data_IF_685024080008
#
_entry.id   IF_685024080008
#
_cell.length_a   1.000
_cell.length_b   1.000
_cell.length_c   1.000
_cell.angle_alpha   90.00
_cell.angle_beta   90.00
_cell.angle_gamma   90.00
#
_symmetry.space_group_name_H-M   'P 1'
#
loop_
_entity.id
_entity.type
_entity.pdbx_description
1 polymer ?
#
# COMPACT_ATOMS: atom_id res chain seq x y z
N UNK A 1 1.04 -15.79 6.32
CA UNK A 1 1.86 -15.32 5.52
C UNK A 1 1.74 -13.58 6.29
N UNK A 2 3.14 -12.71 6.55
CA UNK A 2 3.66 -12.00 6.40
C UNK A 2 3.79 -11.05 5.27
N UNK A 3 3.36 -9.56 5.44
CA UNK A 3 4.61 -9.05 4.27
C UNK A 3 4.53 -7.14 5.11
N UNK A 4 5.30 -7.13 4.84
CA UNK A 4 6.19 -6.00 5.41
C UNK A 4 6.17 -4.31 4.12
N UNK A 5 5.69 -3.36 4.59
CA UNK A 5 5.86 -2.33 4.04
C UNK A 5 6.59 -1.07 4.91
N UNK A 6 7.59 -0.48 4.46
CA UNK A 6 8.47 0.45 5.17
C UNK A 6 7.37 1.88 4.15
N UNK A 7 7.14 3.11 4.67
CA UNK A 7 6.70 4.26 4.09
C UNK A 7 7.30 5.30 5.46
N UNK A 8 7.24 6.64 4.48
CA UNK A 8 7.66 7.24 5.11
C UNK A 8 6.08 9.04 5.02
N UNK A 9 6.16 10.62 6.37
CA UNK A 9 5.30 10.74 6.05
C UNK A 9 5.08 12.17 5.11
N UNK A 10 6.37 12.05 3.99
CA UNK A 10 6.68 13.12 3.07
C UNK A 10 6.67 12.04 1.63
N UNK A 11 6.30 11.11 1.85
CA UNK A 11 5.68 10.47 0.43
C UNK A 11 4.69 11.13 0.17
N UNK A 12 4.10 11.84 -0.69
CA UNK A 12 2.67 12.72 -1.49
C UNK A 12 2.60 11.81 -2.53
N UNK A 13 2.70 10.69 -2.89
CA UNK A 13 1.79 9.65 -3.19
C UNK A 13 1.27 8.88 -2.77
N UNK A 14 1.32 8.30 -2.00
CA UNK A 14 0.84 6.81 -0.73
C UNK A 14 0.29 8.29 0.40
N UNK A 15 0.54 9.20 0.82
CA UNK A 15 0.42 9.45 1.87
C UNK A 15 0.05 9.25 2.97
N UNK A 16 0.93 8.15 3.18
CA UNK A 16 0.88 7.02 4.40
C UNK A 16 0.40 7.61 6.01
N UNK A 17 0.51 9.11 5.95
CA UNK A 17 0.05 9.68 7.15
C UNK A 17 -1.80 9.94 7.13
N UNK A 18 -2.37 9.63 6.17
CA UNK A 18 -3.38 9.19 5.84
C UNK A 18 -4.18 7.98 6.34
N UNK A 19 -3.49 6.92 6.69
CA UNK A 19 -3.82 5.58 6.73
C UNK A 19 -5.20 5.74 8.16
N UNK A 20 -4.94 6.21 8.94
CA UNK A 20 -6.10 6.00 9.99
C UNK A 20 -7.40 6.82 9.63
N UNK A 21 -8.20 8.32 8.30
CA UNK A 21 -9.24 8.05 7.95
C UNK A 21 -9.34 6.98 6.79
N UNK A 22 -8.21 6.45 5.99
CA UNK A 22 -8.44 6.16 4.96
C UNK A 22 -7.84 5.06 4.48
N UNK A 23 -7.05 4.31 5.26
CA UNK A 23 -6.38 2.61 5.33
C UNK A 23 -4.77 3.48 3.94
N UNK A 24 -4.58 2.12 3.45
CA UNK A 24 -3.52 2.39 2.58
C UNK A 24 -3.99 3.07 1.05
N UNK A 25 -3.20 3.20 0.34
CA UNK A 25 -3.08 3.99 -0.69
C UNK A 25 -1.88 3.92 -1.70
N UNK A 26 -2.16 3.21 -3.68
CA UNK A 26 -1.81 3.25 -3.72
C UNK A 26 -1.26 4.11 -4.63
N UNK A 27 -0.46 4.93 -5.41
CA UNK A 27 0.21 6.14 -5.98
C UNK A 27 -0.62 7.01 -6.80
N UNK A 28 -1.90 5.95 -7.39
CA UNK A 28 -2.99 6.18 -8.45
C UNK A 28 -3.60 7.31 -7.67
N UNK A 29 -3.77 6.95 -6.06
CA UNK A 29 -4.91 7.79 -5.74
C UNK A 29 -4.74 9.20 -6.09
N UNK A 30 -3.40 10.07 -6.05
CA UNK A 30 -2.99 11.31 -6.29
C UNK A 30 -3.35 11.77 -7.56
N UNK A 31 -4.52 12.16 -7.83
CA UNK A 31 -4.38 13.18 -8.79
C UNK A 31 -4.01 13.49 -10.28
N UNK A 32 -4.29 12.92 -11.22
CA UNK A 32 -4.50 13.34 -12.86
C UNK A 32 -4.00 11.73 -13.37
N UNK A 33 -4.33 10.36 -12.87
CA UNK A 33 -3.92 9.37 -13.42
C UNK A 33 -4.91 8.23 -13.56
N UNK A 34 -4.74 7.34 -14.97
CA UNK A 34 -6.01 6.84 -15.36
C UNK A 34 -6.11 5.77 -14.88
N UNK A 35 -6.70 5.51 -13.40
CA UNK A 35 -7.19 4.24 -12.97
C UNK A 35 -7.01 2.63 -13.91
N UNK A 36 -7.45 2.75 -15.25
CA UNK A 36 -7.34 1.69 -16.09
C UNK A 36 -5.54 1.40 -16.41
N UNK A 37 -4.40 1.64 -15.82
CA UNK A 37 -3.50 1.58 -16.45
C UNK A 37 -2.87 -0.07 -17.16
N UNK A 38 -3.71 -0.99 -15.76
CA UNK A 38 -3.69 -2.21 -15.95
C UNK A 38 -4.39 -2.81 -17.22
N UNK A 39 -5.56 -2.46 -17.46
CA UNK A 39 -6.17 -2.58 -19.16
C UNK A 39 -5.46 -2.12 -20.14
N UNK A 40 -4.81 -0.73 -19.86
CA UNK A 40 -4.18 0.09 -21.47
C UNK A 40 -2.99 -0.85 -21.69
N UNK A 41 -2.13 -0.84 -20.57
CA UNK A 41 -0.86 -1.46 -20.52
C UNK A 41 -0.55 -2.99 -20.61
N UNK A 42 -1.52 -3.55 -19.55
CA UNK A 42 -1.13 -4.67 -19.34
C UNK A 42 -0.63 -5.55 -18.03
N UNK A 43 -0.68 -6.16 -17.62
CA UNK A 43 -0.24 -6.60 -16.56
C UNK A 43 0.98 -7.19 -16.22
N UNK A 44 1.85 -7.88 -16.96
CA UNK A 44 2.96 -8.26 -17.15
C UNK A 44 3.72 -6.82 -16.88
N UNK A 45 3.49 -5.72 -18.17
CA UNK A 45 4.13 -4.41 -18.77
C UNK A 45 4.00 -3.64 -17.34
N UNK A 46 2.80 -3.73 -16.94
CA UNK A 46 2.70 -2.90 -15.12
C UNK A 46 3.83 -3.21 -14.06
N UNK A 47 3.47 -4.64 -13.80
CA UNK A 47 4.61 -5.47 -12.88
C UNK A 47 6.14 -4.60 -13.14
N UNK A 48 6.44 -4.78 -14.44
CA UNK A 48 7.88 -4.97 -14.69
C UNK A 48 7.80 -3.49 -14.53
N UNK A 49 7.15 -2.59 -15.38
CA UNK A 49 7.08 -0.81 -14.67
C UNK A 49 7.10 -0.48 -13.45
N UNK A 50 6.45 -1.08 -12.77
CA UNK A 50 6.28 -1.06 -11.45
C UNK A 50 7.64 -1.39 -10.12
N UNK A 51 8.47 -2.41 -10.64
CA UNK A 51 9.74 -2.90 -10.19
C UNK A 51 10.96 -2.22 -10.68
N UNK A 52 11.11 -1.90 -11.87
CA UNK A 52 12.14 -1.47 -12.56
C UNK A 52 11.78 -0.64 -13.92
N UNK A 53 10.76 0.27 -14.03
CA UNK A 53 10.51 1.53 -14.95
C UNK A 53 12.14 1.66 -16.21
N UNK A 54 11.95 1.48 -17.36
CA UNK A 54 13.10 1.51 -18.18
C UNK A 54 13.14 2.13 -19.17
N UNK A 55 11.60 2.81 -19.63
CA UNK A 55 11.73 4.37 -20.42
C UNK A 55 11.24 5.39 -19.70
N UNK A 56 11.10 6.77 -20.34
CA UNK A 56 9.85 7.62 -19.99
C UNK A 56 8.90 7.26 -19.27
N UNK A 57 8.05 6.34 -20.41
CA UNK A 57 6.66 5.88 -19.87
C UNK A 57 6.27 4.89 -18.73
N UNK A 58 7.17 4.22 -18.44
CA UNK A 58 7.47 3.28 -17.69
C UNK A 58 7.88 3.90 -16.19
N UNK A 59 8.47 5.25 -16.18
CA UNK A 59 8.86 5.76 -15.03
C UNK A 59 7.65 6.91 -14.44
N UNK A 60 6.59 7.16 -15.90
CA UNK A 60 5.28 7.87 -15.72
C UNK A 60 4.62 7.04 -14.73
N UNK A 61 4.46 6.14 -15.47
CA UNK A 61 3.61 4.40 -14.77
C UNK A 61 3.83 4.48 -12.82
N UNK A 62 5.27 4.19 -13.40
CA UNK A 62 6.09 3.66 -11.53
C UNK A 62 5.22 4.97 -10.86
N UNK A 63 5.27 6.31 -11.22
CA UNK A 63 4.94 7.78 -10.36
C UNK A 63 3.39 7.34 -10.33
N UNK A 64 2.54 6.51 -10.97
CA UNK A 64 1.10 6.56 -11.26
C UNK A 64 0.47 5.15 -11.01
N UNK A 65 1.55 4.36 -10.09
CA UNK A 65 1.20 2.82 -10.02
C UNK A 65 0.21 2.59 -9.01
N UNK A 66 -0.10 1.10 -9.91
CA UNK A 66 -1.98 0.43 -9.14
C UNK A 66 -1.35 -0.05 -7.24
N UNK A 67 -0.14 -0.34 -7.72
CA UNK A 67 0.54 -1.23 -6.65
C UNK A 67 0.84 -0.68 -5.36
N UNK A 68 0.67 -1.77 -4.52
CA UNK A 68 1.59 -1.33 -3.01
C UNK A 68 2.67 -2.01 -3.02
N UNK A 69 3.77 -1.98 -2.84
CA UNK A 69 4.87 -2.74 -2.87
C UNK A 69 5.22 -3.47 -1.31
N UNK A 70 5.35 -4.33 -0.99
CA UNK A 70 5.56 -4.93 0.10
C UNK A 70 6.86 -6.15 0.49
N UNK A 71 7.09 -6.33 1.13
CA UNK A 71 8.35 -7.45 1.56
C UNK A 71 7.80 -8.61 2.76
N UNK A 72 8.42 -9.85 1.94
CA UNK A 72 8.50 -10.97 2.99
C UNK A 72 9.02 -10.55 4.26
N UNK A 73 10.47 -10.05 4.08
CA UNK A 73 11.33 -9.50 5.06
C UNK A 73 11.25 -7.74 5.59
N UNK A 74 11.12 -7.87 7.06
CA UNK A 74 10.85 -7.11 7.63
C UNK A 74 12.32 -6.09 7.62
N UNK A 75 12.81 -6.81 7.76
CA UNK A 75 14.55 -5.58 7.50
C UNK A 75 14.22 -5.22 6.51
N UNK A 76 14.28 -5.92 5.25
CA UNK A 76 14.59 -4.80 3.73
C UNK A 76 13.38 -3.58 4.25
N UNK A 77 12.10 -4.17 4.84
CA UNK A 77 11.06 -3.41 4.89
C UNK A 77 11.26 -1.94 5.79
N UNK A 78 12.04 -2.35 7.05
CA UNK A 78 12.88 -1.22 7.38
C UNK A 78 13.80 -0.33 7.19
N UNK A 79 14.90 -1.21 6.47
CA UNK A 79 15.60 -0.56 5.26
C UNK A 79 14.98 0.50 4.69
N UNK A 80 13.41 0.27 4.22
CA UNK A 80 12.93 1.38 3.02
C UNK A 80 12.26 2.01 3.79
N UNK A 81 11.41 1.87 4.65
CA UNK A 81 11.02 2.70 6.08
C UNK A 81 12.57 4.12 6.33
N UNK A 82 13.69 3.27 6.93
CA UNK A 82 15.02 4.16 6.95
C UNK A 82 15.72 5.00 5.78
N UNK A 83 15.36 5.45 4.34
CA UNK A 83 15.01 5.31 3.28
C UNK A 83 16.75 4.91 3.27
N UNK A 84 16.82 3.55 3.12
CA UNK A 84 18.23 2.66 2.70
C UNK A 84 19.14 3.17 3.81
N UNK A 85 18.48 3.09 5.55
CA UNK A 85 19.49 2.49 6.55
C UNK A 85 20.02 4.53 6.59
N UNK A 86 19.76 5.39 5.71
CA UNK A 86 20.20 6.41 6.10
C UNK A 86 19.62 7.68 7.17
N UNK A 87 18.30 7.10 7.64
CA UNK A 87 17.65 7.43 8.88
C UNK A 87 17.75 6.97 9.91
N UNK A 88 18.31 7.02 11.18
CA UNK A 88 18.16 5.80 12.23
C UNK A 88 16.12 6.36 12.80
N UNK A 89 16.31 4.95 13.01
CA UNK A 89 14.57 4.68 12.92
C UNK A 89 14.69 4.92 14.97
N UNK A 90 13.74 5.21 15.50
CA UNK A 90 12.92 5.43 17.28
C UNK A 90 11.84 4.93 17.26
N UNK A 91 11.33 4.29 17.93
CA UNK A 91 9.79 3.99 17.98
C UNK A 91 8.96 5.47 18.48
N UNK A 92 7.98 5.21 17.99
CA UNK A 92 7.12 7.08 18.48
C UNK A 92 5.87 6.76 18.62
N UNK A 93 4.71 7.70 19.47
CA UNK A 93 3.19 7.08 19.48
C UNK A 93 2.82 7.69 18.43
N UNK A 94 1.21 7.74 19.22
CA UNK A 94 0.41 8.30 17.97
C UNK A 94 0.65 9.95 17.67
N UNK A 95 0.85 10.49 16.46
CA UNK A 95 0.63 11.68 16.23
C UNK A 95 1.76 12.10 16.46
N UNK A 96 3.23 11.47 16.63
CA UNK A 96 4.40 11.52 16.74
C UNK A 96 5.23 11.54 15.87
N UNK A 97 4.76 10.21 14.38
CA UNK A 97 5.69 9.64 13.98
C UNK A 97 6.00 10.53 12.18
N UNK A 98 7.29 9.57 11.92
CA UNK A 98 7.64 10.25 10.55
C UNK A 98 7.87 9.10 9.31
N UNK A 99 7.57 8.05 9.78
CA UNK A 99 8.14 6.90 9.37
C UNK A 99 7.02 5.92 9.88
N UNK A 100 6.31 4.95 8.68
CA UNK A 100 5.41 3.50 9.18
C UNK A 100 5.97 2.74 8.80
N UNK A 101 6.06 1.60 9.48
CA UNK A 101 5.94 0.45 9.00
C UNK A 101 4.87 -0.75 9.22
N UNK A 102 4.14 -0.96 7.98
CA UNK A 102 2.51 -1.16 7.19
C UNK A 102 2.93 -3.04 7.52
N UNK A 103 2.07 -3.97 8.03
CA UNK A 103 2.22 -5.01 8.45
C UNK A 103 0.65 -5.95 8.33
N UNK A 104 0.86 -6.54 7.10
CA UNK A 104 -0.21 -7.37 6.59
C UNK A 104 0.45 -8.73 6.96
N UNK A 105 -0.72 -9.37 8.42
CA UNK A 105 -1.14 -10.76 8.57
C UNK A 105 -2.21 -11.74 7.56
N UNK A 106 -2.14 -12.12 6.31
CA UNK A 106 -2.88 -12.87 5.54
C UNK A 106 -3.01 -14.11 5.96
N UNK A 107 -3.95 -14.39 5.90
CA UNK A 107 -4.21 -15.71 6.56
C UNK A 107 -4.48 -16.63 5.18
N UNK A 108 -3.33 -17.72 5.15
CA UNK A 108 -2.64 -18.55 3.72
C UNK A 108 -4.30 -19.30 3.50
N UNK A 109 -5.30 -19.78 4.55
CA UNK A 109 -6.23 -20.69 4.12
C UNK A 109 -7.52 -19.83 3.60
N UNK A 110 -7.03 -18.59 3.15
CA UNK A 110 -8.33 -17.81 3.16
C UNK A 110 -7.47 -17.05 1.45
N UNK A 111 -6.34 -17.53 1.27
CA UNK A 111 -6.01 -16.99 -0.08
C UNK A 111 -6.69 -18.16 -1.54
N UNK A 112 -6.84 -17.80 -2.41
CA UNK A 112 -7.33 -18.47 -3.26
C UNK A 112 -6.68 -18.43 -4.55
N UNK A 113 -6.36 -19.06 -5.12
CA UNK A 113 -4.96 -19.50 -6.34
C UNK A 113 -5.69 -18.52 -7.70
N UNK A 114 -5.35 -17.39 -8.51
CA UNK A 114 -6.27 -16.75 -9.70
C UNK A 114 -5.36 -17.06 -11.17
N UNK A 115 -4.17 -17.64 -10.41
CA UNK A 115 -3.13 -17.83 -11.54
C UNK A 115 -1.76 -18.01 -11.60
N UNK A 116 -0.72 -18.31 -12.05
CA UNK A 116 0.88 -18.32 -11.34
C UNK A 116 0.96 -17.19 -10.51
N UNK A 117 1.77 -17.17 -9.60
CA UNK A 117 2.17 -16.09 -9.00
C UNK A 117 1.00 -15.17 -8.50
N UNK A 118 -0.19 -15.40 -8.94
CA UNK A 118 -1.73 -14.51 -8.95
C UNK A 118 -2.81 -15.13 -7.57
N UNK A 119 -2.83 -14.26 -6.79
CA UNK A 119 -3.66 -15.03 -5.45
C UNK A 119 -4.39 -14.08 -5.21
N UNK A 120 -5.96 -14.02 -4.82
CA UNK A 120 -6.70 -13.53 -4.26
C UNK A 120 -7.36 -13.44 -3.05
N UNK A 121 -7.23 -12.34 -2.57
CA UNK A 121 -7.46 -12.57 -0.75
C UNK A 121 -8.80 -11.56 -0.29
N UNK A 122 -9.87 -12.16 0.05
CA UNK A 122 -11.05 -11.65 0.66
C UNK A 122 -10.97 -11.21 2.16
N UNK A 123 -11.48 -10.01 2.20
CA UNK A 123 -11.53 -9.62 4.03
C UNK A 123 -12.74 -9.06 4.30
N UNK A 124 -12.54 -8.38 5.60
CA UNK A 124 -13.63 -7.54 6.22
C UNK A 124 -12.81 -6.19 6.01
N UNK A 125 -13.43 -5.40 6.23
CA UNK A 125 -13.06 -4.32 6.56
C UNK A 125 -13.48 -3.88 7.88
N UNK A 126 -12.57 -2.72 8.79
CA UNK A 126 -13.09 -2.40 10.20
C UNK A 126 -13.14 -1.45 10.04
N UNK A 127 -14.41 -1.09 10.09
CA UNK A 127 -14.91 0.86 10.26
C UNK A 127 -14.35 1.07 11.52
N UNK A 128 -14.50 0.65 12.58
CA UNK A 128 -14.28 1.08 13.89
C UNK A 128 -12.77 1.49 14.19
N UNK A 129 -11.88 1.22 13.33
CA UNK A 129 -10.48 2.05 13.11
C UNK A 129 -10.56 2.80 13.02
N UNK A 130 -11.37 3.68 12.19
CA UNK A 130 -11.33 4.89 11.85
C UNK A 130 -11.08 6.03 12.76
N UNK A 131 -10.01 6.56 12.79
CA UNK A 131 -9.58 7.42 13.65
C UNK A 131 -8.72 8.72 12.67
N UNK A 132 -8.92 10.33 13.30
CA UNK A 132 -8.79 11.39 13.06
C UNK A 132 -6.63 10.90 12.34
N UNK A 133 -6.34 12.09 11.57
CA UNK A 133 -5.01 11.85 11.12
C UNK A 133 -4.29 13.00 11.73
N UNK A 134 -5.01 13.74 12.87
CA UNK A 134 -4.62 15.19 13.77
C UNK A 134 -4.66 14.74 15.02
N UNK A 135 -3.86 15.52 15.57
CA UNK A 135 -3.92 15.17 17.58
C UNK A 135 -4.32 16.62 17.64
N UNK A 136 -5.27 17.37 16.81
CA UNK A 136 -5.66 18.11 17.56
C UNK A 136 -7.44 18.37 18.10
N UNK A 137 -7.43 18.87 19.18
CA UNK A 137 -8.97 18.14 19.98
C UNK A 137 -10.03 18.85 19.36
N UNK A 138 -9.95 20.26 18.45
CA UNK A 138 -11.04 20.47 17.88
C UNK A 138 -11.19 19.86 16.49
N UNK A 139 -10.30 18.81 15.47
CA UNK A 139 -10.55 18.59 14.42
C UNK A 139 -11.02 17.34 14.78
N UNK A 140 -10.20 16.81 16.06
CA UNK A 140 -11.07 14.76 16.71
C UNK A 140 -12.42 15.09 16.98
N UNK A 141 -13.08 16.55 18.05
CA UNK A 141 -14.34 16.79 17.87
C UNK A 141 -15.41 17.03 16.61
N UNK A 142 -14.26 17.76 15.69
CA UNK A 142 -15.01 18.17 14.45
C UNK A 142 -15.48 17.43 13.46
N UNK A 143 -14.78 16.49 13.27
CA UNK A 143 -14.77 15.22 12.23
C UNK A 143 -15.39 13.97 12.91
N UNK A 144 -15.87 13.93 14.53
CA UNK A 144 -16.38 12.54 15.17
C UNK A 144 -17.63 12.45 14.76
N UNK A 145 -18.98 12.87 14.14
CA UNK A 145 -19.91 12.85 13.46
C UNK A 145 -19.37 12.09 12.40
N UNK A 146 -18.52 12.43 10.99
CA UNK A 146 -18.30 12.11 10.06
C UNK A 146 -17.08 10.37 10.59
N UNK A 147 -16.57 10.48 11.56
CA UNK A 147 -15.65 8.95 12.12
C UNK A 147 -16.66 8.35 12.77
N UNK A 148 -17.74 8.55 13.08
CA UNK A 148 -18.77 7.68 13.35
C UNK A 148 -19.95 7.15 12.83
N UNK A 149 -19.96 7.83 11.46
CA UNK A 149 -20.47 6.83 10.20
C UNK A 149 -19.38 5.96 10.03
N UNK A 150 -19.66 4.63 10.78
CA UNK A 150 -19.10 3.31 10.66
C UNK A 150 -19.23 2.34 9.37
N UNK A 151 -20.27 2.76 8.55
CA UNK A 151 -20.49 2.00 7.35
C UNK A 151 -19.64 2.44 6.55
N UNK A 152 -19.40 1.12 6.07
CA UNK A 152 -18.47 1.19 4.64
C UNK A 152 -19.19 1.35 3.59
N UNK A 153 -18.93 2.24 2.52
CA UNK A 153 -19.58 2.44 1.29
C UNK A 153 -19.70 0.90 0.69
N UNK A 154 -18.83 0.42 0.51
CA UNK A 154 -18.67 -0.87 -0.78
C UNK A 154 -18.94 -1.74 0.29
N UNK A 155 -19.03 -2.39 1.38
CA UNK A 155 -19.47 -3.73 1.90
C UNK A 155 -20.92 -3.43 2.80
N UNK A 156 -21.11 -2.33 3.25
CA UNK A 156 -22.16 -1.86 3.97
C UNK A 156 -22.24 -2.48 5.20
N UNK A 157 -20.74 -3.05 5.69
CA UNK A 157 -20.46 -3.62 7.18
C UNK A 157 -20.47 -5.15 6.85
N UNK A 158 -21.35 -5.80 5.41
CA UNK A 158 -21.68 -6.67 5.58
C UNK A 158 -20.10 -7.62 4.74
N UNK A 159 -20.08 -9.05 5.40
CA UNK A 159 -19.39 -10.10 4.78
C UNK A 159 -18.44 -9.66 4.35
N UNK A 160 -17.65 -10.91 4.02
CA UNK A 160 -15.98 -10.51 3.45
C UNK A 160 -16.23 -10.02 2.06
N UNK A 161 -16.25 -8.99 1.55
CA UNK A 161 -16.58 -8.43 0.13
C UNK A 161 -15.54 -7.70 -0.30
N UNK A 162 -14.77 -6.85 0.69
CA UNK A 162 -13.21 -6.49 0.04
C UNK A 162 -12.66 -7.71 -0.73
N UNK A 163 -11.59 -7.69 -1.50
CA UNK A 163 -10.68 -7.56 -1.99
C UNK A 163 -9.42 -7.32 -2.54
N UNK A 164 -8.21 -7.84 -2.34
CA UNK A 164 -7.08 -7.39 -2.87
C UNK A 164 -6.32 -8.79 -4.01
N UNK A 165 -5.37 -8.43 -4.40
CA UNK A 165 -4.79 -9.13 -5.48
C UNK A 165 -3.59 -9.30 -4.98
N UNK A 166 -2.96 -10.12 -4.60
CA UNK A 166 -1.55 -10.30 -4.06
C UNK A 166 -0.71 -11.55 -5.03
N UNK A 167 0.25 -10.72 -5.92
CA UNK A 167 1.69 -10.58 -6.69
C UNK A 167 2.77 -11.24 -5.91
N UNK A 168 2.89 -12.53 -5.98
CA UNK A 168 4.42 -13.22 -5.61
C UNK A 168 4.97 -12.73 -7.10
N UNK A 169 5.89 -11.58 -7.20
CA UNK A 169 6.18 -11.05 -8.25
C UNK A 169 7.15 -11.97 -8.93
N UNK A 170 8.19 -12.58 -8.32
CA UNK A 170 9.26 -13.79 -8.22
C UNK A 170 8.52 -14.95 -9.28
N UNK A 171 7.40 -15.63 -8.39
CA UNK A 171 6.78 -16.48 -9.46
C UNK A 171 6.04 -15.91 -10.68
N UNK A 172 5.24 -15.08 -10.63
CA UNK A 172 4.36 -14.39 -11.89
C UNK A 172 5.46 -13.88 -12.69
N UNK A 173 6.97 -13.13 -12.49
CA UNK A 173 7.82 -12.98 -13.47
C UNK A 173 8.69 -14.70 -14.02
N UNK A 174 8.56 -15.27 -13.20
CA UNK A 174 8.94 -16.75 -13.79
C UNK A 174 8.35 -17.29 -15.59
N UNK A 175 7.37 -16.64 -15.31
CA UNK A 175 6.20 -17.40 -16.16
C UNK A 175 6.65 -16.66 -17.77
N UNK A 176 7.33 -15.43 -17.68
CA UNK A 176 7.69 -14.70 -18.63
C UNK A 176 9.05 -14.66 -18.82
N UNK A 177 9.78 -15.60 -18.77
CA UNK A 177 11.78 -14.99 -18.77
C UNK A 177 12.41 -14.62 -19.48
N UNK A 178 11.56 -14.39 -20.92
CA UNK A 178 12.19 -14.00 -22.19
C UNK A 178 11.29 -12.53 -22.35
N UNK A 179 10.72 -12.00 -21.48
CA UNK A 179 9.88 -11.00 -21.78
C UNK A 179 10.82 -9.64 -21.60
N UNK A 180 10.81 -8.68 -22.16
CA UNK A 180 11.76 -7.30 -22.39
C UNK A 180 11.70 -7.33 -20.78
N UNK A 181 13.16 -7.23 -19.87
CA UNK A 181 12.97 -6.48 -18.46
C UNK A 181 12.50 -7.34 -17.37
N UNK A 182 12.08 -8.67 -17.19
CA UNK A 182 11.69 -10.01 -16.51
C UNK A 182 13.09 -9.93 -16.12
N UNK A 183 13.76 -10.41 -16.35
CA UNK A 183 15.33 -10.80 -15.62
C UNK A 183 15.88 -9.66 -14.67
N UNK A 184 15.68 -8.84 -14.99
CA UNK A 184 16.45 -7.61 -14.20
C UNK A 184 14.60 -7.20 -12.89
N UNK A 185 13.84 -7.22 -13.30
CA UNK A 185 12.65 -7.47 -12.49
C UNK A 185 12.36 -8.59 -11.59
N UNK A 186 13.08 -9.69 -11.89
CA UNK A 186 13.04 -10.45 -11.19
C UNK A 186 14.37 -10.84 -10.18
N UNK A 187 15.35 -10.09 -10.61
CA UNK A 187 16.45 -10.28 -9.58
C UNK A 187 16.38 -9.18 -8.60
N UNK A 188 15.52 -8.05 -9.11
CA UNK A 188 14.87 -7.04 -7.96
C UNK A 188 14.39 -7.96 -7.11
N UNK A 189 13.42 -8.29 -7.31
CA UNK A 189 12.24 -8.73 -6.66
C UNK A 189 12.76 -9.84 -5.17
N UNK A 190 13.39 -10.31 -6.33
CA UNK A 190 14.34 -11.71 -5.21
C UNK A 190 15.30 -10.92 -3.86
N UNK A 191 15.73 -10.21 -4.58
CA UNK A 191 16.58 -9.42 -3.43
C UNK A 191 15.49 -8.93 -2.36
N UNK A 192 14.70 -8.21 -3.02
CA UNK A 192 13.64 -7.44 -1.88
C UNK A 192 12.43 -8.34 -1.14
N UNK A 193 12.14 -9.32 -1.70
CA UNK A 193 11.63 -10.47 -1.20
C UNK A 193 10.17 -10.01 -1.91
N UNK A 194 10.06 -8.94 -2.86
CA UNK A 194 8.90 -8.38 -3.24
C UNK A 194 7.61 -8.64 -3.72
N UNK A 195 6.14 -9.12 -2.83
CA UNK A 195 5.28 -9.04 -3.16
C UNK A 195 4.46 -7.54 -3.64
N UNK A 196 3.56 -7.62 -4.43
CA UNK A 196 2.94 -6.18 -5.05
C UNK A 196 1.62 -6.77 -4.88
N UNK A 197 0.78 -6.00 -3.88
CA UNK A 197 -0.49 -5.89 -3.47
C UNK A 197 -1.36 -4.60 -4.07
N UNK A 198 -2.46 -5.16 -5.08
CA UNK A 198 -3.09 -4.69 -6.12
C UNK A 198 -4.79 -4.23 -4.64
N UNK A 199 -5.19 -3.35 -5.01
CA UNK A 199 -6.49 -3.69 -4.34
C UNK A 199 -7.38 -3.71 -5.20
N UNK A 200 -8.23 -4.29 -4.97
CA UNK A 200 -9.42 -5.08 -6.10
C UNK A 200 -10.80 -4.83 -6.29
N UNK A 201 -11.57 -3.83 -4.96
CA UNK A 201 -12.60 -3.03 -4.89
C UNK A 201 -12.72 -2.61 -5.86
N UNK A 202 -14.31 -2.25 -6.15
CA UNK A 202 -15.04 -1.46 -7.72
C UNK A 202 -15.74 -0.30 -6.87
N UNK A 203 -15.44 0.84 -7.57
CA UNK A 203 -15.66 2.26 -6.88
C UNK A 203 -15.50 3.05 -8.17
N UNK A 204 -17.55 3.50 -8.44
CA UNK A 204 -17.65 4.43 -9.66
C UNK A 204 -16.95 4.05 -10.78
N UNK A 205 -17.50 2.96 -11.69
CA UNK A 205 -16.60 2.39 -13.10
C UNK A 205 -14.91 2.07 -12.80
N UNK A 206 -14.49 2.44 -11.75
CA UNK A 206 -12.58 1.59 -12.07
C UNK A 206 -12.27 0.96 -10.39
N UNK A 207 -11.41 0.49 -10.66
CA UNK A 207 -10.46 -0.35 -9.24
C UNK A 207 -10.45 0.51 -8.72
N UNK A 208 -10.93 0.43 -7.46
CA UNK A 208 -10.20 1.22 -6.08
C UNK A 208 -8.47 1.30 -6.10
N UNK A 209 -8.05 2.86 -5.33
CA UNK A 209 -6.84 2.47 -4.96
C UNK A 209 -6.02 2.44 -4.15
N UNK A 210 -7.18 2.17 -3.13
CA UNK A 210 -6.94 2.08 -1.52
C UNK A 210 -7.61 0.69 -1.50
N UNK A 211 -6.59 0.14 -0.07
CA UNK A 211 -7.09 -0.80 1.10
C UNK A 211 -7.60 -0.33 2.10
N UNK A 212 -9.11 -0.44 2.37
CA UNK A 212 -9.60 -0.30 3.64
C UNK A 212 -8.83 -0.54 4.98
N UNK A 213 -9.42 -0.04 5.78
CA UNK A 213 -9.22 -0.65 7.17
C UNK A 213 -9.45 -1.82 7.53
N UNK A 214 -8.61 -3.08 8.21
CA UNK A 214 -9.12 -4.04 8.00
C UNK A 214 -8.11 -4.99 9.17
N UNK A 215 -8.60 -6.01 9.99
CA UNK A 215 -7.95 -6.14 10.88
C UNK A 215 -6.57 -6.88 10.69
N UNK A 216 -6.63 -7.53 9.00
CA UNK A 216 -5.45 -8.30 8.80
C UNK A 216 -4.58 -7.18 8.76
N UNK A 217 -4.73 -6.14 9.17
CA UNK A 217 -3.25 -5.39 8.95
C UNK A 217 -2.99 -4.16 9.71
N UNK A 218 -2.35 -4.00 10.32
CA UNK A 218 -1.58 -2.65 11.04
C UNK A 218 -0.64 -2.27 10.99
N UNK A 219 -0.05 -0.92 12.06
CA UNK A 219 1.46 -0.39 11.15
C UNK A 219 2.08 -0.06 12.49
N UNK A 220 3.28 -0.57 12.86
CA UNK A 220 4.23 -0.06 13.87
C UNK A 220 4.74 1.50 13.08
N UNK A 221 5.26 2.62 14.36
CA UNK A 221 5.31 4.44 13.94
C UNK A 221 6.47 4.65 14.50
N UNK A 222 7.25 4.87 13.73
CA UNK A 222 8.64 5.55 14.32
C UNK A 222 8.82 7.08 13.59
N UNK A 223 9.91 7.18 14.49
CA UNK A 223 10.31 8.65 14.23
C UNK A 223 12.03 8.86 13.78
N UNK A 224 11.82 9.52 12.73
CA UNK A 224 13.78 9.49 12.47
C UNK A 224 14.15 10.93 13.35
N UNK A 225 15.31 10.39 13.84
CA UNK A 225 15.98 10.79 15.06
C UNK A 225 16.26 13.13 15.17
N UNK A 226 16.51 13.04 13.50
CA UNK A 226 16.60 14.41 13.66
C UNK A 226 15.26 15.24 12.45
N UNK A 227 14.07 14.11 12.55
CA UNK A 227 12.98 14.86 11.84
C UNK A 227 12.15 15.20 12.64
N UNK A 228 11.10 16.17 12.24
CA UNK A 228 10.22 17.17 12.70
C UNK A 228 9.21 16.42 12.13
N UNK A 229 8.16 15.95 12.64
CA UNK A 229 6.63 15.65 11.97
C UNK A 229 6.10 16.70 11.46
N UNK A 230 5.98 16.70 9.86
CA UNK A 230 5.04 18.53 9.26
C UNK A 230 4.05 18.62 10.16
N UNK A 231 3.84 19.97 9.82
CA UNK A 231 2.19 20.35 10.79
C UNK A 231 1.27 20.00 9.29
N UNK A 232 0.76 18.83 9.50
CA UNK A 232 -0.26 18.59 8.50
C UNK A 232 -1.79 19.53 8.05
N UNK A 233 -1.66 20.08 9.12
CA UNK A 233 -2.95 21.25 8.93
C UNK A 233 -2.69 22.10 8.25
N UNK A 234 -1.59 22.10 7.51
CA UNK A 234 -1.34 23.51 6.73
C UNK A 234 -1.10 22.88 5.05
N UNK A 235 -1.43 21.54 5.31
CA UNK A 235 -1.24 20.98 3.29
C UNK A 235 -2.63 20.52 2.64
#
# INVERSE_FOLDING_TARGET
>A
MILFRGDKIYNEYTKPYLYRCNGLRSKAFSGNQDPRNIERIGLLETIINHIKPKDSEGIIYYDATDFLSFSESRGKALEWCSDKNNVILKSANDYEETRYLFILTINTADIYTIGNGLFLYSYNCNPTLKQTDSNNFINRIALTPQLQNQICPICENKHKVHQIILVNTVEYLNHYPNHAGSKEAIENSIEDKEWLVLPYDYQDEFRSTRIPRADFWNVELFKGVEEERPNLNLI
#
